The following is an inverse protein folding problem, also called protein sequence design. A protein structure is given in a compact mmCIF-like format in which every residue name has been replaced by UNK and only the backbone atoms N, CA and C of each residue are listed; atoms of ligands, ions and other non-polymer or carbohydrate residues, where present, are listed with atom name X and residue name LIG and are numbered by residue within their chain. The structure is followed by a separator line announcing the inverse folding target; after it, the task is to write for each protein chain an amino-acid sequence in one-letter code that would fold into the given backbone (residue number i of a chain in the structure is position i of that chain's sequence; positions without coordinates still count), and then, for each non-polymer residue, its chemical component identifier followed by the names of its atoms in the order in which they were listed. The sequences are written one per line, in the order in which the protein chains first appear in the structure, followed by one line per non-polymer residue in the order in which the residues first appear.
data_IF_956684452032
#
_entry.id   IF_956684452032
#
_cell.length_a   1.000
_cell.length_b   1.000
_cell.length_c   1.000
_cell.angle_alpha   90.00
_cell.angle_beta   90.00
_cell.angle_gamma   90.00
#
_symmetry.space_group_name_H-M   'P 1'
#
loop_
_entity.id
_entity.type
_entity.pdbx_description
1 polymer ?
#
# COMPACT_ATOMS: atom_id res chain seq x y z
N UNK A 1 -1.81 0.81 17.08
CA UNK A 1 -1.08 0.58 15.67
C UNK A 1 -0.86 -0.65 14.81
N UNK A 2 -0.70 -1.07 14.62
CA UNK A 2 -0.58 -2.42 13.87
C UNK A 2 1.07 -2.22 12.91
N UNK A 3 2.30 -2.93 12.69
CA UNK A 3 3.10 -2.54 12.08
C UNK A 3 3.24 -2.69 10.82
N UNK A 4 1.57 -3.24 10.11
CA UNK A 4 1.21 -2.87 8.39
C UNK A 4 0.56 -1.56 8.57
N UNK A 5 -0.02 -1.14 9.18
CA UNK A 5 -0.91 0.59 9.42
C UNK A 5 0.56 1.68 9.58
N UNK A 6 1.66 1.25 10.13
CA UNK A 6 2.70 2.57 10.48
C UNK A 6 3.50 2.41 8.82
N UNK A 7 3.45 1.04 8.31
CA UNK A 7 3.87 1.27 6.76
C UNK A 7 3.28 1.75 5.96
N UNK A 8 1.48 1.73 6.66
CA UNK A 8 0.85 2.49 5.42
C UNK A 8 0.99 3.71 5.16
N UNK A 9 1.33 4.39 6.67
CA UNK A 9 1.45 5.73 6.94
C UNK A 9 2.52 6.35 6.48
N UNK A 10 3.56 5.65 6.86
CA UNK A 10 4.92 5.93 6.15
C UNK A 10 4.96 6.45 4.61
N UNK A 11 4.32 5.06 3.92
CA UNK A 11 3.97 5.49 2.46
C UNK A 11 3.36 6.45 1.80
N UNK A 12 1.71 7.24 2.71
CA UNK A 12 1.31 8.08 2.65
C UNK A 12 2.00 9.63 3.10
N UNK A 13 2.56 9.29 3.73
CA UNK A 13 3.73 10.48 4.32
C UNK A 13 4.85 11.00 3.39
N UNK A 14 5.65 10.32 2.63
CA UNK A 14 6.62 9.98 2.16
C UNK A 14 5.66 10.69 0.24
N UNK A 15 4.19 9.59 0.05
CA UNK A 15 3.70 10.82 -1.42
C UNK A 15 3.62 12.27 -0.99
N UNK A 16 2.87 12.96 0.60
CA UNK A 16 2.24 13.78 0.23
C UNK A 16 2.84 14.99 -0.23
N UNK A 17 4.06 15.48 -0.37
CA UNK A 17 4.78 16.78 -0.95
C UNK A 17 4.51 16.50 -1.92
N UNK A 18 3.84 15.19 -3.32
CA UNK A 18 3.70 15.49 -4.22
C UNK A 18 2.23 15.42 -5.17
N UNK A 19 1.61 15.32 -4.08
CA UNK A 19 -0.04 15.32 -4.07
C UNK A 19 -0.80 16.80 -4.64
N UNK A 20 -0.15 17.60 -4.57
CA UNK A 20 -0.32 19.07 -4.98
C UNK A 20 -0.30 18.84 -6.81
N UNK A 21 1.00 18.10 -6.85
CA UNK A 21 1.76 18.02 -8.38
C UNK A 21 1.31 16.85 -9.09
N UNK A 22 1.00 15.60 -8.30
CA UNK A 22 0.76 14.95 -9.25
C UNK A 22 -0.40 14.02 -8.89
N UNK A 23 -1.35 13.81 -10.07
CA UNK A 23 -3.09 13.45 -9.60
C UNK A 23 -2.95 11.39 -9.53
N UNK A 24 -1.42 11.08 -9.37
CA UNK A 24 -0.96 9.74 -9.54
C UNK A 24 -0.56 9.54 -7.91
N UNK A 25 -0.17 10.53 -7.92
CA UNK A 25 0.91 10.55 -6.10
C UNK A 25 -0.72 11.35 -5.14
N UNK A 26 -1.72 11.50 -5.62
CA UNK A 26 -2.98 12.07 -5.60
C UNK A 26 -3.90 10.48 -5.10
N UNK A 27 -4.16 9.75 -5.94
CA UNK A 27 -4.95 8.95 -6.24
C UNK A 27 -3.81 7.97 -5.30
N UNK A 28 -2.36 7.53 -5.52
CA UNK A 28 -2.05 6.63 -4.43
C UNK A 28 -2.23 6.64 -3.14
N UNK A 29 -1.93 8.15 -2.73
CA UNK A 29 -2.83 7.87 -1.39
C UNK A 29 -4.17 7.62 -0.93
N UNK A 30 -4.99 7.97 -1.72
CA UNK A 30 -6.77 7.55 -1.32
C UNK A 30 -6.51 6.28 -1.53
N UNK A 31 -5.68 5.61 -2.36
CA UNK A 31 -6.04 3.74 -2.49
C UNK A 31 -5.41 3.60 -1.09
N UNK A 32 -4.05 3.91 -0.24
CA UNK A 32 -3.33 3.47 0.76
C UNK A 32 -4.40 3.90 1.86
N UNK A 33 -5.15 5.13 2.23
CA UNK A 33 -6.14 5.26 2.68
C UNK A 33 -7.30 4.08 3.05
N UNK A 34 -7.96 3.67 1.58
CA UNK A 34 -8.43 2.54 1.42
C UNK A 34 -8.23 1.69 1.94
N UNK A 35 -6.44 1.03 1.77
CA UNK A 35 -6.28 0.02 2.10
C UNK A 35 -6.79 -0.54 3.80
N UNK A 36 -6.18 1.17 4.43
CA UNK A 36 -6.16 0.80 5.64
C UNK A 36 -7.67 0.57 6.34
N UNK A 37 -8.45 0.93 5.51
CA UNK A 37 -9.80 -0.08 6.18
C UNK A 37 -10.36 -1.26 5.63
N UNK A 38 -9.72 -1.29 4.73
CA UNK A 38 -9.72 -2.58 4.07
C UNK A 38 -9.37 -4.00 4.97
N UNK A 39 -8.15 -3.54 5.34
CA UNK A 39 -7.31 -4.50 6.55
C UNK A 39 -7.89 -4.57 8.05
N UNK A 40 -8.79 -3.97 7.97
CA UNK A 40 -9.78 -4.16 9.15
C UNK A 40 -10.54 -5.28 9.61
N UNK A 41 -11.39 -5.71 7.64
CA UNK A 41 -12.15 -6.49 7.67
C UNK A 41 -11.92 -7.49 6.46
N UNK A 42 -10.20 -7.87 6.38
CA UNK A 42 -9.86 -8.46 5.26
C UNK A 42 -10.46 -10.42 5.77
N UNK A 43 -10.66 -11.05 4.25
CA UNK A 43 -11.35 -12.17 4.77
C UNK A 43 -11.34 -12.85 3.25
N UNK A 44 -11.65 -14.53 3.45
CA UNK A 44 -11.01 -15.56 2.29
C UNK A 44 -11.67 -14.74 1.16
N UNK A 45 -12.96 -14.32 0.91
CA UNK A 45 -13.52 -13.72 -0.53
C UNK A 45 -12.73 -12.21 -1.25
N UNK A 46 -12.33 -11.34 -0.21
CA UNK A 46 -11.72 -9.82 -0.39
C UNK A 46 -10.10 -10.02 -0.54
N UNK A 47 -9.44 -10.40 0.06
CA UNK A 47 -7.87 -10.96 0.24
C UNK A 47 -6.79 -10.87 -1.11
N UNK A 48 -7.73 -11.55 -1.64
CA UNK A 48 -7.06 -11.72 -3.13
C UNK A 48 -6.90 -10.33 -3.95
N UNK A 49 -8.23 -9.88 -3.95
CA UNK A 49 -7.91 -8.06 -4.32
C UNK A 49 -7.64 -7.15 -3.64
N UNK A 50 -7.34 -7.52 -2.48
CA UNK A 50 -6.61 -6.13 -1.48
C UNK A 50 -5.29 -6.69 -1.95
N UNK A 51 -4.63 -7.66 -2.26
CA UNK A 51 -3.60 -8.42 -2.48
C UNK A 51 -2.76 -8.02 -4.18
N UNK A 52 -4.09 -7.93 -4.85
CA UNK A 52 -3.41 -7.50 -6.88
C UNK A 52 -3.53 -5.95 -6.43
N UNK A 53 -4.17 -4.76 -5.90
CA UNK A 53 -3.94 -3.39 -5.44
C UNK A 53 -3.23 -3.25 -5.16
N UNK A 54 -2.54 -3.72 -4.01
CA UNK A 54 -0.85 -3.78 -3.31
C UNK A 54 0.27 -4.32 -4.57
N UNK A 55 -0.22 -5.17 -5.51
CA UNK A 55 0.77 -5.32 -6.00
C UNK A 55 0.61 -4.82 -7.24
N UNK A 56 -0.15 -4.05 -7.80
CA UNK A 56 0.02 -3.31 -8.92
C UNK A 56 0.32 -1.37 -8.07
N UNK A 57 0.07 -1.21 -6.81
CA UNK A 57 0.53 -0.22 -7.01
C UNK A 57 2.36 -0.42 -6.34
N UNK A 58 2.29 -1.38 -5.98
CA UNK A 58 3.73 -2.01 -6.29
C UNK A 58 4.61 -1.62 -7.66
N UNK A 59 3.94 -2.50 -8.28
CA UNK A 59 4.71 -1.98 -9.87
C UNK A 59 4.42 -1.14 -10.40
N UNK A 60 3.75 -0.18 -10.00
CA UNK A 60 3.63 1.52 -10.55
C UNK A 60 4.65 1.95 -9.24
N UNK A 61 4.78 1.81 -8.14
CA UNK A 61 6.05 3.02 -7.45
C UNK A 61 7.24 2.20 -7.96
N UNK A 62 7.75 1.27 -8.53
CA UNK A 62 8.96 0.82 -9.13
C UNK A 62 10.00 2.11 -9.88
N UNK A 63 8.73 2.47 -10.93
CA UNK A 63 9.77 3.51 -11.64
C UNK A 63 9.75 4.89 -11.14
N UNK A 64 9.59 5.13 -10.16
CA UNK A 64 9.81 5.96 -9.06
C UNK A 64 10.31 6.04 -7.77
N UNK A 65 10.96 4.92 -7.85
CA UNK A 65 11.97 4.16 -6.81
C UNK A 65 13.25 5.39 -5.92
N UNK A 66 13.87 5.68 -7.20
CA UNK A 66 14.58 6.97 -6.51
C UNK A 66 13.80 8.18 -5.87
N UNK A 67 12.79 8.39 -6.10
CA UNK A 67 11.76 9.40 -5.58
C UNK A 67 11.13 9.13 -4.21
N UNK A 68 10.23 7.79 -4.12
CA UNK A 68 9.84 7.57 -2.94
C UNK A 68 10.54 6.00 -2.68
N UNK A 69 11.50 5.75 -2.14
CA UNK A 69 11.89 4.29 -2.08
C UNK A 69 11.54 3.65 -0.80
N UNK A 70 10.55 4.61 0.14
CA UNK A 70 9.91 4.12 1.48
C UNK A 70 8.69 3.80 1.06
N UNK A 71 7.95 4.02 0.10
CA UNK A 71 6.56 3.39 -0.11
C UNK A 71 7.00 2.71 -1.46
N UNK A 72 8.23 2.52 -1.94
CA UNK A 72 8.37 0.73 -2.74
C UNK A 72 8.75 -0.28 -1.79
N UNK A 73 9.18 -0.16 -0.71
CA UNK A 73 9.98 -1.16 0.25
C UNK A 73 8.78 -1.22 1.23
N UNK A 74 7.81 -0.47 1.59
CA UNK A 74 6.87 -0.44 2.68
C UNK A 74 5.67 -1.54 1.21
N UNK A 75 5.25 -1.20 0.21
CA UNK A 75 4.44 -1.79 0.12
C UNK A 75 4.80 -3.56 -0.67
N UNK A 76 6.28 -3.58 -0.45
CA UNK A 76 6.64 -5.21 -1.02
C UNK A 76 6.26 -5.41 0.52
N UNK A 77 6.69 -4.86 1.57
CA UNK A 77 6.54 -5.35 2.73
C UNK A 77 4.89 -5.37 3.40
N UNK A 78 3.62 -4.76 3.07
CA UNK A 78 2.55 -4.88 3.19
C UNK A 78 2.09 -6.08 1.96
N UNK A 79 2.48 -6.39 1.00
CA UNK A 79 1.79 -7.36 0.28
C UNK A 79 2.51 -8.72 0.55
N UNK A 80 3.94 -9.08 1.56
CA UNK A 80 4.40 -10.40 2.39
C UNK A 80 3.49 -10.54 3.20
N UNK A 81 3.25 -8.88 3.95
CA UNK A 81 2.18 -9.55 5.20
C UNK A 81 0.65 -10.20 4.56
N UNK A 82 0.30 -9.51 3.35
CA UNK A 82 -1.13 -9.55 3.25
C UNK A 82 -1.29 -11.28 2.39
N UNK A 83 0.15 -11.70 1.94
CA UNK A 83 0.25 -13.11 1.07
C UNK A 83 0.16 -14.17 2.86
N UNK A 84 0.69 -13.86 3.94
CA UNK A 84 0.87 -14.46 4.76
C UNK A 84 -0.05 -14.45 6.03
N UNK A 85 -1.17 -13.18 5.49
CA UNK A 85 -2.51 -13.67 6.35
C UNK A 85 -3.63 -14.54 5.57
N UNK A 86 -3.72 -14.52 3.98
CA UNK A 86 -4.18 -15.12 3.54
C UNK A 86 -4.21 -16.61 3.50
N UNK A 87 -2.45 -17.08 3.99
CA UNK A 87 -1.86 -18.43 3.96
C UNK A 87 -2.61 -18.82 5.49
N UNK A 88 -3.47 -18.19 6.23
CA UNK A 88 -4.12 -17.97 8.10
C UNK A 88 -5.05 -17.85 7.66
N UNK A 89 -5.44 -17.71 6.79
CA UNK A 89 -7.32 -17.63 6.75
C UNK A 89 -8.02 -18.98 6.38
#
# INVERSE_FOLDING_TARGET
MSEVEAKIDECIAELKPYRMFSSEASNAIKSLETLKEQLKNLTKENIDEVIRGVDEGYRGSLAYANFIPKTVENLRFIKEYLEKVKASL
#
